data_IF_659667978653
#
_entry.id   IF_659667978653
#
_cell.length_a   1.000
_cell.length_b   1.000
_cell.length_c   1.000
_cell.angle_alpha   90.00
_cell.angle_beta   90.00
_cell.angle_gamma   90.00
#
_symmetry.space_group_name_H-M   'P 1'
#
loop_
_entity.id
_entity.type
_entity.pdbx_description
1 polymer ?
#
# COMPACT_ATOMS: atom_id res chain seq x y z
N UNK A 1 19.07 7.99 16.62
CA UNK A 1 17.88 7.71 17.54
C UNK A 1 16.79 8.32 17.02
N UNK A 2 16.70 9.78 16.71
CA UNK A 2 15.21 10.03 16.58
C UNK A 2 14.42 9.50 15.15
N UNK A 3 15.25 9.51 13.92
CA UNK A 3 15.03 8.61 12.75
C UNK A 3 14.60 6.41 13.40
N UNK A 4 14.79 6.08 14.04
CA UNK A 4 14.69 4.66 14.43
C UNK A 4 13.48 5.21 15.50
N UNK A 5 12.88 6.23 16.15
CA UNK A 5 11.78 6.09 17.12
C UNK A 5 10.90 6.54 15.94
N UNK A 6 11.06 7.52 15.06
CA UNK A 6 10.21 7.69 14.42
C UNK A 6 9.53 6.47 13.21
N UNK A 7 10.52 6.09 12.11
CA UNK A 7 10.25 4.86 11.74
C UNK A 7 9.77 3.48 12.70
N UNK A 8 10.25 3.34 13.72
CA UNK A 8 9.26 2.75 14.70
C UNK A 8 7.73 3.14 14.95
N UNK A 9 7.50 4.43 15.41
CA UNK A 9 6.14 4.52 15.73
C UNK A 9 5.25 4.81 14.75
N UNK A 10 5.64 4.86 13.35
CA UNK A 10 4.84 4.62 11.90
C UNK A 10 4.87 3.61 11.79
N UNK A 11 6.13 2.48 12.45
CA UNK A 11 5.75 0.90 11.16
C UNK A 11 4.38 0.79 12.39
N UNK A 12 4.47 0.94 14.28
CA UNK A 12 3.33 0.62 14.66
C UNK A 12 1.55 1.01 14.11
N UNK A 13 2.15 2.52 14.38
CA UNK A 13 0.72 2.81 13.72
C UNK A 13 0.15 2.00 12.28
N UNK A 14 1.44 2.05 10.98
CA UNK A 14 0.66 1.49 10.02
C UNK A 14 0.27 -0.19 10.62
N UNK A 15 0.63 -0.78 11.25
CA UNK A 15 0.24 -2.17 11.76
C UNK A 15 -1.21 -2.30 12.66
N UNK A 16 -1.40 -1.11 13.46
CA UNK A 16 -2.54 -0.66 13.87
C UNK A 16 -4.09 -0.47 13.16
N UNK A 17 -3.61 0.54 12.12
CA UNK A 17 -4.83 0.79 11.39
C UNK A 17 -4.99 -0.22 10.55
N UNK A 18 -3.85 -1.38 10.36
CA UNK A 18 -4.11 -2.39 8.97
C UNK A 18 -4.49 -3.61 10.00
N UNK A 19 -4.87 -3.60 11.46
CA UNK A 19 -6.05 -4.10 12.04
C UNK A 19 -7.27 -4.10 12.26
N UNK A 20 -7.15 -2.59 12.52
CA UNK A 20 -8.30 -1.84 12.74
C UNK A 20 -9.31 -1.64 11.25
N UNK A 21 -8.49 -2.13 10.04
CA UNK A 21 -9.37 -2.42 8.89
C UNK A 21 -10.49 -3.86 8.91
N UNK A 22 -9.47 -4.61 9.53
CA UNK A 22 -10.12 -5.96 9.54
C UNK A 22 -10.97 -6.04 10.63
N UNK A 23 -10.86 -5.14 11.84
CA UNK A 23 -11.96 -5.29 13.17
C UNK A 23 -13.00 -4.22 12.74
N UNK A 24 -13.38 -3.42 11.44
CA UNK A 24 -14.23 -2.75 11.69
C UNK A 24 -15.88 -2.80 10.89
N UNK A 25 -16.74 -2.81 11.22
CA UNK A 25 -17.59 -3.70 9.95
C UNK A 25 -18.67 -2.38 9.06
N UNK A 26 -18.02 -1.20 9.51
CA UNK A 26 -18.29 -0.20 8.35
C UNK A 26 -17.32 -0.04 7.24
N UNK A 27 -17.52 -0.56 5.84
CA UNK A 27 -16.76 -0.53 4.97
C UNK A 27 -15.84 1.12 4.95
N UNK A 28 -16.52 1.41 5.10
CA UNK A 28 -15.94 3.10 4.99
C UNK A 28 -15.07 3.45 5.90
N UNK A 29 -15.18 3.13 7.08
CA UNK A 29 -14.32 3.08 8.33
C UNK A 29 -13.29 2.87 8.17
N UNK A 30 -13.24 1.10 7.22
CA UNK A 30 -12.87 0.42 6.83
C UNK A 30 -11.36 1.29 5.79
N UNK A 31 -11.93 1.47 4.66
CA UNK A 31 -10.93 2.49 3.41
C UNK A 31 -9.69 3.40 4.43
N UNK A 32 -11.02 4.26 5.38
CA UNK A 32 -10.33 5.06 6.12
C UNK A 32 -8.86 4.65 6.85
N UNK A 33 -9.39 3.84 7.24
CA UNK A 33 -7.96 3.26 8.36
C UNK A 33 -7.26 2.41 7.19
N UNK A 34 -7.40 1.78 6.38
CA UNK A 34 -6.65 1.55 5.48
C UNK A 34 -5.78 2.77 4.94
N UNK A 35 -6.60 4.07 4.45
CA UNK A 35 -5.83 5.07 3.95
C UNK A 35 -4.63 5.84 5.25
N UNK A 36 -5.16 5.44 6.57
CA UNK A 36 -4.45 5.54 7.36
C UNK A 36 -3.04 4.96 7.68
N UNK A 37 -2.88 3.94 7.17
CA UNK A 37 -2.36 2.78 7.29
C UNK A 37 -1.20 2.88 6.04
N UNK A 38 -1.66 3.22 5.09
CA UNK A 38 -0.61 3.61 3.28
C UNK A 38 -0.18 4.93 4.28
N UNK A 39 -0.94 5.87 4.61
CA UNK A 39 -0.34 7.02 5.21
C UNK A 39 1.08 7.14 6.05
N UNK A 40 0.68 6.38 6.58
CA UNK A 40 1.94 5.69 8.05
C UNK A 40 3.13 5.12 6.58
N UNK A 41 2.60 4.17 5.92
CA UNK A 41 4.03 4.07 5.69
C UNK A 41 4.85 5.00 4.58
N UNK A 42 3.90 5.90 3.48
CA UNK A 42 4.42 6.72 3.45
C UNK A 42 5.73 8.07 4.18
N UNK A 43 5.07 7.84 5.64
CA UNK A 43 5.93 8.52 6.14
C UNK A 43 6.91 7.84 6.80
N UNK A 44 6.89 6.45 7.07
CA UNK A 44 8.22 5.68 7.10
C UNK A 44 9.07 5.38 6.30
N UNK A 45 8.31 6.38 5.00
CA UNK A 45 9.65 6.39 3.82
C UNK A 45 11.01 7.36 4.06
N UNK A 46 9.72 8.43 4.34
CA UNK A 46 10.42 9.73 4.53
C UNK A 46 11.31 9.80 5.79
N UNK A 47 10.73 8.72 7.01
CA UNK A 47 11.53 8.86 7.86
C UNK A 47 12.90 8.18 7.40
N UNK A 48 12.98 7.47 6.26
CA UNK A 48 13.51 6.99 6.01
C UNK A 48 14.93 6.91 4.96
N UNK A 49 14.63 8.65 4.45
CA UNK A 49 15.36 9.44 3.81
C UNK A 49 14.98 9.34 1.88
N UNK A 50 13.78 8.54 2.38
CA UNK A 50 13.40 7.76 0.94
C UNK A 50 12.60 8.74 0.22
N UNK A 51 12.90 9.99 -0.15
CA UNK A 51 11.96 11.08 -0.22
C UNK A 51 10.50 11.19 -1.19
N UNK A 52 11.37 10.92 -2.56
CA UNK A 52 10.87 10.74 -3.70
C UNK A 52 9.69 9.16 -3.62
N UNK A 53 9.64 8.10 -2.85
CA UNK A 53 9.08 7.21 -2.43
C UNK A 53 7.70 7.80 -2.00
N UNK A 54 8.44 8.39 -0.47
CA UNK A 54 7.30 8.92 0.51
C UNK A 54 6.37 9.49 -0.36
N UNK A 55 6.89 10.57 -1.06
CA UNK A 55 5.76 11.99 -1.60
C UNK A 55 5.32 10.30 -2.36
N UNK A 56 5.72 9.75 -3.87
CA UNK A 56 4.78 9.23 -4.63
C UNK A 56 3.57 8.18 -4.01
N UNK A 57 3.77 7.12 -2.74
CA UNK A 57 3.65 6.50 -2.01
C UNK A 57 2.11 7.50 -1.12
N UNK A 58 2.02 8.23 -0.70
CA UNK A 58 1.29 9.65 -0.38
C UNK A 58 -0.08 9.89 -1.41
N UNK A 59 1.02 10.32 -2.75
CA UNK A 59 0.06 11.12 -3.98
C UNK A 59 -0.57 9.99 -4.37
N UNK A 60 -0.25 9.07 -4.91
CA UNK A 60 -0.65 7.60 -5.41
C UNK A 60 -1.73 7.03 -4.26
N UNK A 61 -1.78 6.46 -3.07
CA UNK A 61 -2.32 5.66 -2.29
C UNK A 61 -3.94 6.86 -1.41
N UNK A 62 -3.06 7.69 -1.45
CA UNK A 62 -3.89 8.83 -0.51
C UNK A 62 -5.48 9.12 -1.88
N UNK A 63 -4.83 9.36 -3.10
CA UNK A 63 -6.05 9.82 -4.25
C UNK A 63 -6.65 8.65 -4.79
N UNK A 64 -5.94 6.99 -4.56
CA UNK A 64 -6.45 5.89 -4.78
C UNK A 64 -8.02 5.49 -3.90
N UNK A 65 -7.24 5.35 -2.71
CA UNK A 65 -8.15 5.12 -1.55
C UNK A 65 -9.05 6.46 -1.36
N UNK A 66 -8.56 7.51 -1.28
CA UNK A 66 -10.34 8.47 -1.52
C UNK A 66 -11.30 8.37 -2.49
N UNK A 67 -10.65 7.61 -3.54
CA UNK A 67 -12.05 7.56 -5.10
C UNK A 67 -12.59 6.80 -4.15
N UNK A 68 -11.51 5.59 -4.06
CA UNK A 68 -12.54 4.13 -3.48
C UNK A 68 -13.23 4.18 -2.34
N UNK A 69 -13.20 5.14 -1.44
CA UNK A 69 -13.92 5.30 -0.35
C UNK A 69 -14.94 6.10 -0.83
N UNK A 70 -15.00 7.23 -1.32
CA UNK A 70 -16.31 7.71 -1.60
C UNK A 70 -17.07 7.01 -2.85
N UNK A 71 -16.54 6.60 -3.68
CA UNK A 71 -17.70 5.37 -4.32
C UNK A 71 -18.50 4.47 -3.63
N UNK A 72 -17.83 3.74 -2.77
CA UNK A 72 -18.22 2.48 -1.88
C UNK A 72 -19.09 3.12 -0.93
N UNK A 73 -19.32 4.17 -0.49
CA UNK A 73 -20.29 5.12 0.50
C UNK A 73 -21.49 5.49 -1.07
N UNK A 74 -21.39 5.67 -1.88
CA UNK A 74 -21.77 5.96 -2.91
C UNK A 74 -22.71 4.88 -3.26
N UNK A 75 -22.57 3.44 -3.88
CA UNK A 75 -22.97 2.48 -4.79
C UNK A 75 -23.00 1.77 -3.68
N UNK A 76 -22.37 1.47 -2.37
CA UNK A 76 -22.65 -0.11 -1.74
C UNK A 76 -23.93 -0.14 -1.22
N UNK A 77 -24.63 -1.27 -1.18
CA UNK A 77 -26.09 -1.01 -0.30
C UNK A 77 -25.74 -1.16 1.09
N UNK A 78 -24.85 -1.50 1.52
CA UNK A 78 -24.77 -1.32 3.30
C UNK A 78 -23.12 -1.02 3.83
N UNK A 79 -22.64 0.27 3.34
CA UNK A 79 -21.47 0.93 3.39
C UNK A 79 -21.52 0.68 5.21
N UNK A 80 -22.41 1.17 6.03
CA UNK A 80 -22.48 1.17 7.35
C UNK A 80 -21.96 -0.09 8.05
N UNK A 81 -22.34 -1.45 7.32
CA UNK A 81 -22.00 -2.90 7.79
C UNK A 81 -22.55 -3.17 9.34
N UNK A 82 -24.37 -2.98 9.37
CA UNK A 82 -25.14 -2.71 9.98
C UNK A 82 -25.77 -4.26 10.08
N UNK A 83 -25.94 -5.52 8.51
CA UNK A 83 -26.78 -5.99 8.45
C UNK A 83 -26.20 -7.39 8.60
N UNK A 84 -24.85 -7.20 9.92
CA UNK A 84 -25.00 -7.99 10.96
C UNK A 84 -24.44 -9.64 9.87
N UNK A 85 -23.85 -9.82 9.05
CA UNK A 85 -23.67 -10.78 7.96
C UNK A 85 -21.49 -11.02 8.67
N UNK A 86 -22.20 -12.50 9.09
CA UNK A 86 -20.45 -13.15 9.59
C UNK A 86 -20.49 -13.85 8.23
N UNK A 87 -19.79 -13.77 7.06
CA UNK A 87 -19.17 -14.01 6.02
C UNK A 87 -17.88 -15.05 6.29
N UNK A 88 -17.27 -15.53 6.97
CA UNK A 88 -16.07 -16.08 7.47
C UNK A 88 -16.29 -17.72 7.40
N UNK A 89 -15.96 -18.18 6.30
CA UNK A 89 -15.41 -19.41 6.28
C UNK A 89 -13.96 -19.84 6.81
N UNK A 90 -13.85 -21.00 7.34
CA UNK A 90 -12.77 -21.63 8.00
C UNK A 90 -11.67 -20.67 8.30
N UNK A 91 -12.39 -19.54 9.47
CA UNK A 91 -11.03 -19.05 10.35
C UNK A 91 -9.75 -19.85 10.41
N UNK A 92 -10.10 -21.01 11.00
CA UNK A 92 -8.69 -21.81 11.03
C UNK A 92 -7.52 -21.72 10.17
N UNK A 93 -7.85 -22.14 8.70
CA UNK A 93 -7.03 -21.77 7.79
C UNK A 93 -6.30 -20.90 8.13
N UNK A 94 -7.28 -19.60 7.64
CA UNK A 94 -6.95 -18.13 7.34
C UNK A 94 -6.00 -17.75 8.21
N UNK A 95 -6.09 -18.15 9.86
CA UNK A 95 -5.45 -17.95 10.85
C UNK A 95 -3.99 -18.83 11.23
N UNK A 96 -4.22 -19.74 10.40
CA UNK A 96 -3.12 -20.28 10.29
C UNK A 96 -1.89 -19.90 9.14
N UNK A 97 -2.55 -19.49 7.97
CA UNK A 97 -1.71 -18.86 7.07
C UNK A 97 -1.71 -17.93 7.15
N UNK A 98 -2.16 -17.01 8.29
CA UNK A 98 -1.43 -15.25 8.81
C UNK A 98 -0.51 -15.65 9.00
N UNK A 99 -1.08 -16.72 10.56
CA UNK A 99 0.93 -16.70 10.93
C UNK A 99 1.61 -17.13 10.84
N UNK A 100 1.69 -18.54 9.60
CA UNK A 100 2.58 -18.54 8.85
C UNK A 100 3.61 -17.47 8.05
N UNK A 101 2.55 -16.69 7.32
CA UNK A 101 2.84 -15.32 6.60
C UNK A 101 3.94 -14.57 7.48
N UNK A 102 3.28 -14.13 8.58
CA UNK A 102 4.35 -13.37 9.62
C UNK A 102 5.48 -14.57 9.91
N UNK A 103 5.27 -15.43 10.40
CA UNK A 103 6.61 -16.10 10.76
C UNK A 103 7.33 -15.91 9.74
N UNK A 104 7.07 -16.11 8.64
CA UNK A 104 7.76 -16.65 7.13
C UNK A 104 8.41 -14.78 7.09
N UNK A 105 7.81 -13.68 7.33
CA UNK A 105 8.10 -12.50 7.37
C UNK A 105 9.38 -11.92 7.97
N UNK A 106 9.22 -12.43 9.73
CA UNK A 106 9.83 -11.93 10.57
C UNK A 106 10.77 -13.10 10.74
N UNK A 107 10.88 -14.26 10.21
CA UNK A 107 12.04 -15.17 9.51
C UNK A 107 13.03 -14.54 8.69
N UNK A 108 12.60 -14.02 7.36
CA UNK A 108 13.41 -13.45 6.83
C UNK A 108 13.83 -11.92 7.04
N UNK A 109 13.02 -11.26 7.92
CA UNK A 109 13.37 -9.89 8.50
C UNK A 109 14.48 -10.12 9.68
N UNK A 110 14.85 -11.35 9.97
CA UNK A 110 15.74 -11.58 11.62
C UNK A 110 16.99 -12.28 11.03
N UNK A 111 16.31 -13.31 9.89
CA UNK A 111 17.82 -14.16 9.59
C UNK A 111 18.57 -13.36 8.15
N UNK A 112 17.89 -12.69 7.38
CA UNK A 112 18.38 -12.24 6.04
C UNK A 112 19.66 -11.38 6.89
N UNK A 113 20.71 -11.96 5.96
CA UNK A 113 22.10 -10.93 5.87
C UNK A 113 21.88 -9.33 5.00
N UNK A 114 21.15 -8.53 5.57
CA UNK A 114 21.02 -6.94 4.87
C UNK A 114 22.01 -6.38 4.30
N UNK A 115 23.11 -6.60 4.78
CA UNK A 115 24.62 -6.20 4.41
C UNK A 115 25.05 -4.77 5.74
N UNK A 116 26.06 -4.26 5.74
CA UNK A 116 25.88 -3.52 6.78
C UNK A 116 25.40 -1.85 6.02
N UNK A 117 25.25 -1.15 7.40
CA UNK A 117 24.12 -0.07 7.27
C UNK A 117 25.26 0.91 6.13
N UNK A 118 24.34 1.74 5.46
CA UNK A 118 24.83 2.36 4.36
C UNK A 118 25.38 4.17 5.67
N UNK A 119 26.65 4.06 5.21
CA UNK A 119 27.40 4.91 6.00
C UNK A 119 27.22 6.58 5.03
N UNK A 120 26.65 6.45 3.79
CA UNK A 120 26.74 7.67 2.92
C UNK A 120 25.25 7.65 2.33
N UNK A 121 24.54 8.23 2.49
CA UNK A 121 23.15 8.71 1.57
C UNK A 121 23.38 9.43 0.76
N UNK A 122 22.66 9.46 -0.60
CA UNK A 122 23.37 10.53 -1.95
C UNK A 122 22.36 11.45 -1.39
N UNK A 123 21.87 12.91 -1.89
CA UNK A 123 21.17 13.87 -1.44
C UNK A 123 19.65 13.14 -2.29
N UNK A 124 18.87 13.54 -1.81
CA UNK A 124 17.70 13.12 -2.51
C UNK A 124 17.08 13.83 -3.52
N UNK A 125 17.93 14.84 -4.54
CA UNK A 125 18.14 14.99 -5.86
C UNK A 125 18.97 14.54 -6.77
N UNK A 126 20.25 13.46 -6.17
CA UNK A 126 20.77 12.55 -6.70
C UNK A 126 19.78 11.13 -6.87
N UNK A 127 19.21 10.64 -5.70
CA UNK A 127 18.47 9.47 -5.44
C UNK A 127 17.49 9.67 -6.86
N UNK A 128 16.79 10.96 -7.12
CA UNK A 128 15.84 11.16 -7.97
C UNK A 128 16.57 11.05 -9.35
N UNK A 129 17.80 11.43 -9.25
CA UNK A 129 18.44 11.88 -10.71
C UNK A 129 18.79 10.30 -11.14
N UNK A 130 19.55 9.40 -10.29
CA UNK A 130 19.91 8.26 -10.55
C UNK A 130 18.48 7.61 -10.87
N UNK A 131 17.46 7.67 -10.25
CA UNK A 131 16.37 6.26 -10.13
C UNK A 131 15.88 6.57 -11.75
N UNK A 132 16.27 7.88 -12.73
CA UNK A 132 15.57 8.65 -13.71
C UNK A 132 16.70 8.17 -14.67
N UNK A 133 17.76 7.92 -14.42
CA UNK A 133 18.77 7.12 -15.60
C UNK A 133 18.45 5.67 -15.43
N UNK A 134 18.64 5.44 -14.10
CA UNK A 134 18.16 3.43 -13.98
C UNK A 134 16.80 2.82 -15.13
N UNK A 135 15.87 3.82 -15.09
CA UNK A 135 14.46 3.83 -15.27
C UNK A 135 14.30 3.64 -16.97
N UNK A 136 15.30 4.78 -17.50
CA UNK A 136 15.73 4.98 -19.23
C UNK A 136 16.72 3.99 -19.58
N UNK A 137 17.48 3.09 -18.77
CA UNK A 137 18.86 2.75 -19.43
C UNK A 137 18.18 1.66 -19.36
N UNK A 138 18.98 0.68 -17.69
CA UNK A 138 18.52 -0.71 -17.77
C UNK A 138 17.35 -1.55 -17.34
N UNK A 139 16.32 -0.47 -16.64
CA UNK A 139 14.99 -0.44 -16.57
C UNK A 139 13.77 -0.13 -17.97
N UNK A 140 14.40 0.03 -18.71
CA UNK A 140 13.56 0.72 -20.23
C UNK A 140 12.30 -0.16 -20.49
N UNK A 141 12.24 -1.35 -20.54
CA UNK A 141 11.34 -2.45 -20.83
C UNK A 141 10.73 -2.48 -19.97
N UNK A 142 10.82 -2.32 -18.60
CA UNK A 142 9.87 -2.80 -17.28
C UNK A 142 9.02 -1.21 -17.36
N UNK A 143 9.83 0.08 -17.67
CA UNK A 143 9.05 1.14 -17.80
C UNK A 143 8.06 1.18 -19.04
N UNK A 144 8.46 0.53 -19.98
CA UNK A 144 7.77 0.38 -21.55
C UNK A 144 6.46 -0.52 -21.13
N UNK A 145 6.58 -1.90 -20.26
CA UNK A 145 5.32 -2.88 -20.36
C UNK A 145 4.99 -2.25 -19.17
N UNK A 146 5.22 -1.64 -18.22
CA UNK A 146 4.31 -1.23 -16.93
C UNK A 146 3.33 0.18 -17.91
N UNK A 147 4.07 0.77 -18.94
CA UNK A 147 2.78 1.69 -19.68
C UNK A 147 1.70 1.17 -20.48
N UNK A 148 1.88 0.24 -20.62
CA UNK A 148 1.26 -0.56 -21.78
C UNK A 148 -0.04 -1.46 -20.56
N UNK A 149 0.19 -1.58 -19.58
CA UNK A 149 -0.19 -2.28 -18.46
C UNK A 149 -1.49 -1.20 -18.13
N UNK A 150 -1.29 -0.02 -17.92
CA UNK A 150 -1.90 1.04 -17.27
C UNK A 150 -2.68 1.32 -18.79
N UNK A 151 -2.14 1.99 -19.72
CA UNK A 151 -3.30 1.82 -21.39
C UNK A 151 -4.23 0.57 -20.82
N UNK A 152 -3.90 -0.51 -20.84
CA UNK A 152 -4.65 -1.82 -20.90
C UNK A 152 -5.61 -1.82 -19.76
N UNK A 153 -5.20 -1.61 -18.54
CA UNK A 153 -5.85 -1.11 -17.70
C UNK A 153 -7.17 -0.49 -17.55
N UNK A 154 -6.83 0.95 -18.14
CA UNK A 154 -7.60 2.19 -18.51
C UNK A 154 -8.75 1.23 -19.63
N UNK A 155 -8.45 0.75 -20.62
CA UNK A 155 -9.03 0.11 -21.59
C UNK A 155 -10.47 -0.71 -21.23
N UNK A 156 -9.57 -1.68 -20.50
CA UNK A 156 -10.92 -2.96 -19.69
C UNK A 156 -11.47 -2.48 -18.59
N UNK A 157 -11.14 -0.89 -17.96
CA UNK A 157 -11.98 -0.64 -17.01
C UNK A 157 -13.37 0.21 -17.27
N UNK A 158 -12.42 0.92 -18.64
CA UNK A 158 -14.09 1.88 -19.74
C UNK A 158 -14.70 0.86 -19.58
N UNK A 159 -14.30 -0.39 -20.67
CA UNK A 159 -15.27 -1.21 -21.11
C UNK A 159 -16.30 -1.84 -20.51
N UNK A 160 -15.50 -2.41 -19.14
CA UNK A 160 -16.55 -2.65 -18.38
C UNK A 160 -17.83 -1.95 -17.28
N UNK A 161 -17.19 -0.29 -17.70
CA UNK A 161 -18.09 0.60 -16.80
C UNK A 161 -19.19 0.97 -17.83
N UNK A 162 -18.93 0.88 -18.86
CA UNK A 162 -19.90 1.05 -19.90
C UNK A 162 -21.14 0.36 -20.19
N UNK A 163 -22.19 0.80 -20.09
CA UNK A 163 -23.62 -0.56 -20.02
C UNK A 163 -23.66 -0.68 -21.27
N UNK A 164 -23.74 -1.78 -21.96
CA UNK A 164 -24.03 -2.22 -22.68
C UNK A 164 -25.80 -1.83 -23.12
N UNK A 165 -26.20 -1.45 -24.15
CA UNK A 165 -27.28 -0.75 -24.98
C UNK A 165 -27.27 -2.01 -25.92
N UNK A 166 -28.13 -2.81 -25.46
CA UNK A 166 -28.93 -3.21 -26.81
C UNK A 166 -29.75 -2.47 -27.34
#
# INVERSE_FOLDING_TARGET
MGQAVFTGFFGAAAIWFGVVVFRTSSMVRSALALLFSQAAIGAMFLAMETEFLGVLQLMMMATEMAIMAIFMVMYMMDPGGLGGMDMTHQKRASLVAGALGAVAALVVALLAGWGPVATRVPAATAQVHDLGIEIMERSMLIFETAGVTILTAMIAATAIAIRRRR
#
